data_IF_057227674596
#
_entry.id   IF_057227674596
#
_cell.length_a   1.000
_cell.length_b   1.000
_cell.length_c   1.000
_cell.angle_alpha   90.00
_cell.angle_beta   90.00
_cell.angle_gamma   90.00
#
_symmetry.space_group_name_H-M   'P 1'
#
loop_
_entity.id
_entity.type
_entity.pdbx_description
1 polymer ?
#
# COMPACT_ATOMS: atom_id res chain seq x y z
N UNK A 1 -11.42 -18.26 4.29
CA UNK A 1 -10.15 -17.56 4.44
C UNK A 1 -8.75 -18.19 3.72
N UNK A 2 -8.66 -17.29 2.45
CA UNK A 2 -7.56 -17.43 1.70
C UNK A 2 -6.03 -16.60 2.71
N UNK A 3 -5.57 -17.40 3.33
CA UNK A 3 -4.55 -16.74 3.88
C UNK A 3 -2.96 -16.97 2.93
N UNK A 4 -2.64 -15.66 1.95
CA UNK A 4 -1.66 -15.54 1.45
C UNK A 4 -0.84 -14.48 2.03
N UNK A 5 0.66 -15.39 2.19
CA UNK A 5 2.29 -14.89 3.06
C UNK A 5 2.33 -13.69 2.73
N UNK A 6 2.97 -13.51 4.11
CA UNK A 6 3.79 -12.53 4.72
C UNK A 6 5.27 -12.17 3.44
N UNK A 7 5.11 -11.87 2.10
CA UNK A 7 6.57 -11.54 1.33
C UNK A 7 7.31 -10.11 1.73
N UNK A 8 7.68 -10.25 3.01
CA UNK A 8 8.67 -9.10 3.66
C UNK A 8 10.09 -9.33 3.13
N UNK A 9 10.23 -9.03 1.74
CA UNK A 9 11.45 -9.70 1.13
C UNK A 9 12.84 -8.58 1.56
N UNK A 10 13.02 -8.63 2.47
CA UNK A 10 14.12 -7.93 3.28
C UNK A 10 15.73 -8.49 2.69
N UNK A 11 15.73 -8.51 1.89
CA UNK A 11 16.80 -8.68 1.09
C UNK A 11 17.03 -7.01 0.51
N UNK A 12 18.18 -6.53 0.71
CA UNK A 12 19.16 -5.41 0.09
C UNK A 12 19.43 -5.72 -1.46
N UNK A 13 19.45 -6.89 -2.29
CA UNK A 13 19.62 -7.61 -3.05
C UNK A 13 19.09 -6.70 -4.11
N UNK A 14 19.69 -6.66 -5.32
CA UNK A 14 19.57 -5.93 -6.19
C UNK A 14 18.32 -6.13 -7.13
N UNK A 15 17.08 -6.48 -7.00
CA UNK A 15 16.19 -6.95 -8.38
C UNK A 15 16.07 -4.87 -8.24
N UNK A 16 16.75 -4.68 -9.32
CA UNK A 16 16.38 -3.56 -10.23
C UNK A 16 15.05 -3.72 -10.46
N UNK A 17 14.05 -2.42 -10.50
CA UNK A 17 12.57 -2.13 -11.42
C UNK A 17 13.06 -2.88 -12.63
N UNK A 18 12.10 -3.18 -13.26
CA UNK A 18 12.29 -3.87 -14.70
C UNK A 18 11.98 -2.33 -15.20
N UNK A 19 12.84 -2.53 -16.49
CA UNK A 19 12.83 -0.83 -17.22
C UNK A 19 11.23 -1.04 -17.67
N UNK A 20 11.14 0.58 -17.23
CA UNK A 20 9.66 0.78 -17.92
C UNK A 20 10.04 0.65 -19.47
N UNK A 21 8.66 -0.47 -20.45
CA UNK A 21 8.29 -0.43 -21.69
C UNK A 21 8.25 1.12 -22.08
N UNK A 22 8.47 2.23 -21.86
CA UNK A 22 7.89 3.54 -22.36
C UNK A 22 6.55 3.48 -22.96
N UNK A 23 6.18 5.05 -23.52
CA UNK A 23 5.49 5.13 -24.23
C UNK A 23 5.42 5.45 -25.39
N UNK A 24 4.62 5.83 -26.28
CA UNK A 24 5.26 6.73 -27.94
C UNK A 24 5.13 8.55 -27.13
N UNK A 25 6.06 9.14 -27.94
CA UNK A 25 6.10 10.67 -27.61
C UNK A 25 4.46 11.37 -28.16
N UNK A 26 4.34 11.87 -27.35
CA UNK A 26 2.53 12.80 -27.12
C UNK A 26 2.24 13.53 -26.20
N UNK A 27 0.89 14.08 -26.49
CA UNK A 27 0.32 15.37 -25.63
C UNK A 27 -0.32 14.55 -24.57
N UNK A 28 0.23 13.86 -23.47
CA UNK A 28 -0.48 13.54 -22.21
C UNK A 28 -0.56 14.54 -21.29
N UNK A 29 -1.60 14.48 -20.33
CA UNK A 29 -1.81 15.03 -19.26
C UNK A 29 -0.89 14.18 -18.16
N UNK A 30 -0.61 14.88 -17.24
CA UNK A 30 0.28 14.23 -16.00
C UNK A 30 -1.13 14.55 -15.25
N UNK A 31 -0.88 13.46 -14.16
CA UNK A 31 -1.72 13.55 -13.23
C UNK A 31 -1.12 12.56 -11.82
N UNK A 32 -0.73 13.26 -10.96
CA UNK A 32 -0.13 13.31 -9.43
C UNK A 32 -1.18 12.08 -8.97
N UNK A 33 -0.53 10.77 -8.97
CA UNK A 33 -1.53 9.76 -8.04
C UNK A 33 -1.42 9.12 -6.77
N UNK A 34 -1.93 8.80 -5.54
CA UNK A 34 -1.48 7.77 -4.93
C UNK A 34 -2.99 7.29 -4.25
N UNK A 35 -2.49 5.88 -3.18
CA UNK A 35 -3.66 5.36 -2.69
C UNK A 35 -3.09 4.82 -1.11
N UNK A 36 -4.04 5.18 -0.24
CA UNK A 36 -3.91 3.90 1.07
C UNK A 36 -3.86 3.23 1.05
N UNK A 37 -3.74 2.30 1.92
CA UNK A 37 -4.16 0.76 1.83
C UNK A 37 -4.18 0.18 3.47
N UNK A 38 -4.97 -1.15 3.09
CA UNK A 38 -4.70 -2.30 4.60
C UNK A 38 -3.37 -2.63 4.31
N UNK A 39 -2.40 -2.97 3.48
CA UNK A 39 -1.40 -3.34 3.69
C UNK A 39 -0.35 -2.89 2.67
N UNK A 40 0.25 -3.96 2.10
CA UNK A 40 1.57 -4.01 1.04
C UNK A 40 1.18 -5.77 -0.17
N UNK A 41 0.24 -6.15 -0.21
CA UNK A 41 0.05 -7.20 -1.07
C UNK A 41 -1.00 -7.21 -1.70
N UNK A 42 -1.42 -7.68 -3.22
CA UNK A 42 -2.24 -7.61 -3.94
C UNK A 42 -3.81 -7.99 -3.66
N UNK A 43 -3.58 -8.71 -2.31
CA UNK A 43 -5.27 -9.46 -1.80
C UNK A 43 -5.68 -8.07 -0.36
N UNK A 44 -4.40 -7.52 -0.30
CA UNK A 44 -4.82 -6.03 0.77
C UNK A 44 -5.71 -5.27 -0.13
N UNK A 45 -6.85 -3.90 0.61
CA UNK A 45 -7.82 -2.90 -0.10
C UNK A 45 -7.33 -1.87 -0.11
N UNK A 46 -8.07 -1.46 -0.62
CA UNK A 46 -7.96 0.75 -0.71
C UNK A 46 -8.93 1.25 0.24
N UNK A 47 -7.98 2.13 0.96
CA UNK A 47 -8.72 2.66 1.96
C UNK A 47 -9.20 4.19 1.61
N UNK A 48 -7.75 4.61 0.58
CA UNK A 48 -8.23 5.96 -0.25
C UNK A 48 -7.52 5.88 -1.30
N UNK A 49 -8.24 6.79 -2.31
CA UNK A 49 -7.67 6.84 -3.86
C UNK A 49 -7.81 8.33 -3.62
N UNK A 50 -6.22 8.86 -4.44
CA UNK A 50 -6.62 10.40 -4.75
C UNK A 50 -5.45 10.57 -5.97
N UNK A 51 -5.50 11.69 -6.39
CA UNK A 51 -5.03 12.62 -7.73
C UNK A 51 -4.71 14.00 -7.53
N UNK A 52 -3.91 14.28 -8.24
CA UNK A 52 -3.91 15.45 -8.25
C UNK A 52 -3.40 16.15 -9.48
N UNK A 53 -3.79 17.48 -9.64
CA UNK A 53 -3.52 18.19 -11.45
C UNK A 53 -3.17 19.67 -10.98
N UNK A 54 -2.34 20.19 -11.34
CA UNK A 54 -2.31 21.89 -11.49
C UNK A 54 -3.68 23.13 -11.19
N UNK A 55 -4.69 21.74 -12.01
CA UNK A 55 -6.06 23.10 -11.89
C UNK A 55 -6.94 22.08 -10.74
N UNK A 56 -6.83 21.21 -10.76
CA UNK A 56 -7.66 20.45 -9.49
C UNK A 56 -7.34 18.90 -8.88
N UNK A 57 -8.36 18.55 -7.58
CA UNK A 57 -7.51 17.69 -6.80
C UNK A 57 -8.91 16.27 -6.82
N UNK A 58 -8.17 15.34 -6.30
CA UNK A 58 -9.38 14.28 -6.11
C UNK A 58 -9.11 13.31 -5.37
N UNK A 59 -10.22 13.13 -3.95
CA UNK A 59 -9.72 12.58 -2.61
C UNK A 59 -10.92 11.97 -1.93
N UNK A 60 -11.11 10.30 -2.22
CA UNK A 60 -11.98 9.60 -1.29
C UNK A 60 -11.56 8.43 -0.81
N UNK A 61 -12.15 8.44 0.44
CA UNK A 61 -11.45 7.18 1.14
C UNK A 61 -12.82 6.33 0.56
N UNK A 62 -12.65 4.80 1.01
CA UNK A 62 -12.58 3.59 0.57
C UNK A 62 -13.00 3.10 1.77
N UNK A 63 -14.23 2.24 2.51
CA UNK A 63 -14.53 1.60 3.43
C UNK A 63 -13.99 -0.18 3.10
N UNK A 64 -12.81 -0.52 3.74
CA UNK A 64 -12.30 -2.33 3.81
C UNK A 64 -13.26 -2.78 4.25
N UNK A 65 -13.24 -4.22 3.98
CA UNK A 65 -13.93 -5.29 4.38
C UNK A 65 -13.16 -5.82 5.47
N UNK A 66 -11.84 -5.90 4.89
CA UNK A 66 -10.49 -6.05 6.27
C UNK A 66 -10.15 -4.83 7.51
N UNK A 67 -9.59 -5.04 8.35
CA UNK A 67 -9.04 -4.00 9.61
C UNK A 67 -7.60 -3.58 8.89
N UNK A 68 -7.06 -2.31 8.77
CA UNK A 68 -5.47 -2.31 8.73
C UNK A 68 -4.64 -2.61 9.54
N UNK A 69 -3.57 -3.11 8.93
CA UNK A 69 -2.29 -3.49 9.54
C UNK A 69 -1.78 -2.35 10.32
N UNK A 70 -0.61 -2.90 11.25
CA UNK A 70 0.28 -2.19 12.17
C UNK A 70 0.87 -1.29 11.36
N UNK A 71 1.43 -1.61 10.10
CA UNK A 71 2.41 -0.89 9.71
C UNK A 71 1.49 0.45 8.82
N UNK A 72 0.32 -0.08 7.95
CA UNK A 72 -0.92 0.75 7.38
C UNK A 72 -1.43 1.70 8.47
N UNK A 73 -1.66 1.37 9.25
CA UNK A 73 -2.20 2.10 10.69
C UNK A 73 -1.58 3.25 10.87
N UNK A 74 -0.02 3.01 10.82
CA UNK A 74 1.10 3.98 11.40
C UNK A 74 1.60 4.91 10.07
N UNK A 75 1.36 4.41 9.11
CA UNK A 75 1.68 4.94 7.22
C UNK A 75 0.56 6.42 7.39
N UNK A 76 -0.26 5.72 7.49
CA UNK A 76 -2.05 6.28 6.69
C UNK A 76 -2.56 7.29 8.21
N UNK A 77 -2.28 7.47 9.22
CA UNK A 77 -3.00 7.32 9.89
C UNK A 77 -4.06 7.45 10.71
N UNK A 78 -4.95 5.81 9.79
CA UNK A 78 -6.53 5.79 10.07
C UNK A 78 -6.31 4.38 10.63
N UNK A 79 -7.07 4.34 11.17
CA UNK A 79 -7.94 2.68 11.91
C UNK A 79 -9.23 2.65 11.67
N UNK A 80 -9.62 1.76 12.13
CA UNK A 80 -11.01 1.67 11.79
C UNK A 80 -11.56 1.32 13.71
N UNK A 81 -13.03 1.22 13.61
CA UNK A 81 -13.46 1.45 14.88
C UNK A 81 -14.68 0.46 14.83
N UNK A 82 -14.96 0.14 15.83
CA UNK A 82 -16.25 -0.69 15.66
C UNK A 82 -17.19 -0.30 16.53
N UNK A 83 -18.61 0.11 16.51
CA UNK A 83 -19.43 1.09 17.07
C UNK A 83 -20.74 -0.06 17.08
N UNK A 84 -20.83 -0.63 17.92
CA UNK A 84 -21.69 -2.00 18.07
C UNK A 84 -21.59 -3.11 16.88
N UNK A 85 -22.56 -2.82 16.39
CA UNK A 85 -22.31 -3.38 14.62
C UNK A 85 -21.66 -2.67 13.93
N UNK A 86 -21.47 -1.25 13.47
CA UNK A 86 -21.12 -0.92 12.16
C UNK A 86 -19.70 -0.80 12.20
N UNK A 87 -19.26 -0.46 11.18
CA UNK A 87 -17.32 -0.40 11.11
C UNK A 87 -17.73 1.02 10.76
N UNK A 88 -16.45 1.83 11.44
CA UNK A 88 -16.01 3.18 10.76
C UNK A 88 -14.57 3.46 10.61
N UNK A 89 -13.96 4.10 9.48
CA UNK A 89 -12.61 4.70 9.58
C UNK A 89 -12.77 5.84 10.30
N UNK A 90 -11.71 6.05 11.09
CA UNK A 90 -11.31 6.97 11.81
C UNK A 90 -9.61 7.62 11.64
N UNK A 91 -9.94 8.91 11.12
CA UNK A 91 -8.12 9.42 11.39
C UNK A 91 -7.58 10.16 12.95
N UNK A 92 -6.19 9.20 12.84
CA UNK A 92 -5.78 9.26 14.00
C UNK A 92 -4.63 11.07 14.20
N UNK A 93 -4.57 11.40 13.59
CA UNK A 93 -3.83 12.48 13.93
C UNK A 93 -5.29 13.65 14.78
N UNK A 94 -6.55 13.59 13.77
CA UNK A 94 -7.67 14.24 13.98
C UNK A 94 -8.66 14.16 15.19
N UNK A 95 -8.30 12.75 15.47
CA UNK A 95 -9.06 11.94 15.74
C UNK A 95 -10.77 12.41 15.75
N UNK A 96 -11.28 12.52 14.28
CA UNK A 96 -12.36 12.42 13.46
C UNK A 96 -12.77 11.40 12.93
N UNK A 97 -13.87 11.01 13.07
CA UNK A 97 -14.87 9.88 11.88
C UNK A 97 -14.23 10.35 9.96
N UNK A 98 -14.47 9.59 9.58
CA UNK A 98 -14.28 9.65 7.63
C UNK A 98 -15.13 9.30 7.14
N UNK A 99 -15.69 10.02 6.14
CA UNK A 99 -16.96 9.59 5.52
C UNK A 99 -16.09 8.92 4.54
N UNK A 100 -16.51 7.35 3.82
CA UNK A 100 -16.23 6.44 3.55
C UNK A 100 -17.28 6.27 2.33
N UNK A 101 -17.13 6.16 1.27
CA UNK A 101 -17.60 5.12 0.06
C UNK A 101 -17.40 4.02 0.16
N UNK A 102 -17.81 2.85 -0.76
CA UNK A 102 -17.73 1.86 -1.24
C UNK A 102 -16.65 2.02 -2.10
N UNK A 103 -16.41 0.57 -2.63
CA UNK A 103 -14.97 0.57 -3.50
C UNK A 103 -15.36 1.17 -5.27
N UNK A 104 -16.34 0.56 -5.41
CA UNK A 104 -16.78 0.20 -6.97
C UNK A 104 -17.26 2.29 -7.01
N UNK A 105 -18.00 2.63 -6.07
CA UNK A 105 -18.62 3.70 -6.04
C UNK A 105 -17.42 5.33 -6.52
N UNK A 106 -16.16 5.31 -5.70
CA UNK A 106 -14.97 5.43 -5.48
C UNK A 106 -14.32 5.38 -6.83
N UNK A 107 -14.17 4.27 -7.13
CA UNK A 107 -13.87 3.79 -8.56
C UNK A 107 -14.16 4.51 -9.68
N UNK A 108 -15.81 4.65 -9.61
CA UNK A 108 -16.22 5.35 -10.78
C UNK A 108 -16.56 6.64 -10.72
N UNK A 109 -16.32 7.20 -9.40
CA UNK A 109 -16.26 8.87 -9.33
C UNK A 109 -14.79 8.80 -9.84
N UNK A 110 -13.77 8.57 -9.32
CA UNK A 110 -12.51 9.03 -9.81
C UNK A 110 -12.19 8.43 -11.25
N UNK A 111 -12.70 7.39 -12.24
CA UNK A 111 -12.87 7.63 -13.83
C UNK A 111 -13.64 8.99 -14.18
N UNK A 112 -14.75 8.83 -13.53
CA UNK A 112 -15.62 10.63 -14.06
C UNK A 112 -14.71 11.79 -14.20
N UNK A 113 -13.66 11.88 -12.77
CA UNK A 113 -12.85 12.80 -12.51
C UNK A 113 -12.15 12.64 -13.50
N UNK A 114 -11.00 11.38 -13.63
CA UNK A 114 -9.74 11.32 -14.81
C UNK A 114 -10.48 12.15 -16.14
N UNK A 115 -11.72 11.41 -16.43
CA UNK A 115 -12.14 12.03 -17.59
C UNK A 115 -12.24 13.53 -17.95
N UNK A 116 -12.90 14.19 -16.97
CA UNK A 116 -13.07 15.47 -17.29
C UNK A 116 -11.59 16.17 -16.88
N UNK A 117 -10.56 15.57 -16.15
CA UNK A 117 -8.97 16.20 -15.98
C UNK A 117 -8.08 16.12 -16.98
N UNK A 118 -8.48 15.20 -18.64
CA UNK A 118 -7.56 14.42 -19.38
C UNK A 118 -7.95 16.13 -19.96
N UNK A 119 -8.79 17.10 -20.17
CA UNK A 119 -8.87 18.36 -20.55
C UNK A 119 -8.25 17.92 -22.61
N UNK A 120 -7.76 19.07 -23.10
CA UNK A 120 -7.20 18.78 -24.36
C UNK A 120 -6.09 17.65 -25.27
N UNK A 121 -6.16 16.89 -24.16
CA UNK A 121 -4.45 15.87 -23.73
C UNK A 121 -5.05 15.01 -24.95
N UNK A 122 -4.71 14.68 -26.58
CA UNK A 122 -5.42 13.95 -26.96
C UNK A 122 -4.93 12.66 -26.82
N UNK A 123 -3.51 12.49 -26.60
CA UNK A 123 -3.22 10.91 -26.07
C UNK A 123 -3.02 10.14 -25.16
N UNK A 124 -3.80 11.18 -24.09
CA UNK A 124 -4.45 10.50 -22.70
C UNK A 124 -3.95 10.92 -21.22
N UNK A 125 -3.95 9.76 -20.62
CA UNK A 125 -3.31 10.62 -19.04
C UNK A 125 -2.18 9.53 -18.56
N UNK A 126 -1.33 10.06 -18.24
CA UNK A 126 0.19 9.19 -17.63
C UNK A 126 -0.04 9.23 -15.70
N UNK A 127 -0.35 8.50 -14.92
CA UNK A 127 -0.58 8.66 -13.92
C UNK A 127 0.67 8.28 -13.26
N UNK A 128 1.51 9.54 -12.38
CA UNK A 128 2.78 9.56 -11.58
C UNK A 128 2.21 9.76 -10.12
N UNK A 129 3.56 8.31 -10.03
CA UNK A 129 3.11 7.93 -7.79
C UNK A 129 4.51 7.78 -7.95
N UNK A 130 4.80 7.79 -6.81
CA UNK A 130 6.24 7.32 -6.33
C UNK A 130 6.61 6.39 -4.90
N UNK A 131 7.20 5.24 -5.53
CA UNK A 131 6.90 4.09 -5.13
C UNK A 131 8.90 3.06 -5.12
N UNK A 132 9.39 3.13 -4.35
CA UNK A 132 10.65 1.87 -4.17
C UNK A 132 10.36 0.94 -4.81
N UNK A 133 8.84 -0.06 -4.16
CA UNK A 133 8.88 -1.37 -4.39
C UNK A 133 7.05 -0.78 -4.68
N UNK A 134 7.34 -1.09 -6.42
CA UNK A 134 5.84 -0.80 -7.19
C UNK A 134 5.31 -1.83 -6.64
N UNK A 135 3.58 -1.24 -6.17
CA UNK A 135 2.54 -2.11 -5.59
C UNK A 135 0.77 -1.54 -5.93
N UNK A 136 1.04 0.08 -6.17
CA UNK A 136 -0.12 0.44 -6.47
C UNK A 136 -0.54 0.81 -7.00
N UNK A 137 0.21 0.31 -8.99
CA UNK A 137 -0.48 0.16 -9.99
C UNK A 137 -1.15 -1.24 -10.05
N UNK A 138 -0.73 -2.26 -9.56
CA UNK A 138 -0.90 -3.34 -9.51
C UNK A 138 -2.26 -3.46 -8.55
N UNK A 139 -2.52 -2.86 -7.04
CA UNK A 139 -3.59 -2.94 -6.98
C UNK A 139 -5.09 -2.43 -7.40
N UNK A 140 -4.27 -1.26 -8.08
CA UNK A 140 -5.82 -0.30 -8.66
C UNK A 140 -6.51 -0.82 -9.90
N UNK A 141 -5.44 -1.43 -11.18
CA UNK A 141 -5.82 -2.54 -11.73
C UNK A 141 -6.16 -3.76 -11.45
N UNK A 142 -6.18 -4.31 -9.99
CA UNK A 142 -6.96 -5.22 -9.64
C UNK A 142 -8.52 -5.25 -9.03
N UNK A 143 -8.25 -3.59 -8.00
CA UNK A 143 -9.51 -2.90 -8.32
C UNK A 143 -10.66 -2.70 -9.30
N UNK A 144 -10.09 -2.32 -10.28
CA UNK A 144 -10.78 -1.89 -11.22
C UNK A 144 -11.34 -2.99 -12.28
N UNK A 145 -10.72 -4.34 -12.39
CA UNK A 145 -11.13 -5.80 -12.78
C UNK A 145 -12.11 -6.24 -12.11
N UNK A 146 -11.98 -5.82 -10.52
CA UNK A 146 -13.06 -6.80 -9.98
C UNK A 146 -14.55 -6.17 -10.37
N UNK A 147 -14.64 -4.70 -10.88
CA UNK A 147 -15.91 -4.57 -11.28
C UNK A 147 -15.98 -3.96 -13.03
N UNK A 148 -15.07 -4.87 -13.54
CA UNK A 148 -15.05 -4.07 -15.25
C UNK A 148 -14.84 -3.44 -15.88
N UNK A 149 -14.47 -2.30 -14.81
CA UNK A 149 -13.73 -0.55 -15.16
C UNK A 149 -12.31 -0.87 -15.88
N UNK A 150 -11.63 -1.71 -16.25
CA UNK A 150 -10.57 -2.01 -16.76
C UNK A 150 -10.44 -1.29 -18.00
N UNK A 151 -11.53 -1.30 -18.99
CA UNK A 151 -11.70 -0.98 -20.08
C UNK A 151 -11.63 0.71 -20.48
N UNK A 152 -12.90 1.00 -19.92
CA UNK A 152 -13.28 2.38 -19.36
C UNK A 152 -11.59 3.08 -19.08
N UNK A 153 -10.91 2.42 -18.20
CA UNK A 153 -9.50 2.93 -17.77
C UNK A 153 -8.62 3.05 -18.64
N UNK A 154 -8.06 2.22 -19.69
CA UNK A 154 -7.36 2.20 -20.38
C UNK A 154 -7.82 3.04 -21.65
N UNK A 155 -9.33 3.42 -21.84
CA UNK A 155 -9.65 4.58 -22.75
C UNK A 155 -8.95 5.85 -22.40
N UNK A 156 -9.26 6.42 -21.00
CA UNK A 156 -8.20 7.37 -20.71
C UNK A 156 -6.82 7.60 -20.34
N UNK A 157 -6.35 6.41 -19.69
CA UNK A 157 -4.88 6.55 -19.13
C UNK A 157 -4.44 5.53 -20.03
N UNK A 158 -3.14 6.04 -19.99
CA UNK A 158 -2.51 5.11 -21.01
C UNK A 158 -0.92 4.63 -20.20
N UNK A 159 -0.75 4.67 -19.24
CA UNK A 159 0.37 4.31 -18.41
C UNK A 159 0.45 4.72 -17.01
N UNK A 160 1.50 4.51 -15.96
CA UNK A 160 1.65 4.70 -14.93
C UNK A 160 3.68 5.16 -14.59
N UNK A 161 3.47 6.39 -14.53
CA UNK A 161 4.93 6.78 -14.07
C UNK A 161 5.47 6.77 -12.69
N UNK A 162 6.29 6.28 -12.78
CA UNK A 162 7.20 5.45 -10.68
C UNK A 162 8.18 7.23 -10.75
N UNK A 163 7.89 7.88 -10.10
CA UNK A 163 8.94 9.29 -10.10
C UNK A 163 9.99 8.93 -9.00
N UNK A 164 10.29 7.57 -8.72
CA UNK A 164 11.50 7.07 -7.66
C UNK A 164 12.29 6.58 -8.93
N UNK A 165 11.83 5.70 -10.37
CA UNK A 165 12.58 5.26 -10.76
C UNK A 165 13.15 6.52 -11.83
N UNK A 166 12.48 7.49 -12.01
CA UNK A 166 13.00 9.06 -12.81
C UNK A 166 14.64 9.77 -12.12
N UNK A 167 13.55 9.96 -10.15
CA UNK A 167 14.78 10.28 -9.07
C UNK A 167 16.02 9.32 -9.43
N UNK A 168 16.36 7.89 -8.73
CA UNK A 168 17.11 7.04 -9.03
C UNK A 168 17.82 7.18 -10.68
N UNK A 169 17.67 7.75 -11.26
CA UNK A 169 18.54 8.18 -12.65
C UNK A 169 19.30 9.05 -12.46
N UNK A 170 18.02 10.71 -12.39
CA UNK A 170 18.49 11.27 -12.50
C UNK A 170 19.35 12.01 -11.21
N UNK A 171 19.14 11.87 -9.98
CA UNK A 171 19.81 12.11 -8.66
C UNK A 171 20.56 11.43 -8.23
N UNK A 172 21.40 10.12 -8.99
CA UNK A 172 22.29 8.80 -8.95
C UNK A 172 23.56 8.97 -8.36
N UNK A 173 24.08 10.45 -8.79
CA UNK A 173 25.32 11.16 -8.14
C UNK A 173 25.20 12.37 -6.79
N UNK A 174 24.14 12.57 -6.42
CA UNK A 174 23.25 13.74 -5.97
C UNK A 174 23.23 12.64 -4.19
N UNK A 175 22.58 11.35 -4.44
CA UNK A 175 21.90 11.02 -2.98
C UNK A 175 21.86 9.82 -2.78
N UNK A 176 21.90 9.07 -2.07
CA UNK A 176 21.57 7.43 -1.66
C UNK A 176 20.20 7.40 -1.58
N UNK A 177 19.42 8.00 -1.56
CA UNK A 177 17.59 7.53 -1.38
C UNK A 177 17.06 8.52 -1.71
N UNK A 178 16.34 7.60 -2.93
CA UNK A 178 15.20 8.69 -3.87
C UNK A 178 13.75 8.74 -3.01
N UNK A 179 13.52 8.63 -1.55
CA UNK A 179 12.32 8.09 -1.25
C UNK A 179 11.83 9.52 -1.04
N UNK A 180 10.51 9.76 -1.62
CA UNK A 180 9.58 10.71 -1.57
C UNK A 180 9.67 11.93 -0.42
N UNK A 181 10.09 11.43 0.93
CA UNK A 181 10.14 12.88 1.65
C UNK A 181 11.64 13.55 1.53
N UNK A 182 12.57 12.43 0.99
CA UNK A 182 14.45 12.90 0.21
C UNK A 182 14.01 13.94 -0.91
N UNK A 183 13.39 13.16 -1.83
CA UNK A 183 13.25 14.30 -2.74
C UNK A 183 12.30 15.26 -2.77
N UNK A 184 11.26 15.41 -1.82
CA UNK A 184 10.46 16.54 -1.66
C UNK A 184 11.49 17.71 -0.85
N UNK A 185 12.18 17.30 0.27
CA UNK A 185 12.99 17.83 1.02
C UNK A 185 14.09 18.57 0.08
N UNK A 186 14.83 17.58 -0.60
CA UNK A 186 16.11 18.01 -1.55
C UNK A 186 15.45 18.92 -2.78
N UNK A 187 14.35 18.97 -3.26
CA UNK A 187 13.42 19.47 -4.32
C UNK A 187 13.27 20.50 -4.39
N UNK A 188 12.17 20.45 -3.47
CA UNK A 188 11.10 21.54 -3.39
C UNK A 188 11.07 21.77 -1.92
N UNK A 189 12.09 21.99 -1.07
CA UNK A 189 12.18 21.77 0.19
C UNK A 189 10.97 22.41 0.98
N UNK A 190 10.44 21.00 1.06
CA UNK A 190 9.08 20.72 1.80
C UNK A 190 9.62 19.77 2.78
N UNK A 191 9.25 19.82 3.77
CA UNK A 191 8.53 18.88 4.78
C UNK A 191 7.29 18.29 5.32
N UNK A 192 6.97 18.16 4.16
CA UNK A 192 5.65 17.41 3.92
C UNK A 192 5.17 16.03 4.90
N UNK A 193 4.13 15.65 5.37
CA UNK A 193 3.83 14.52 6.36
C UNK A 193 3.02 13.69 4.94
N UNK A 194 3.62 12.95 4.67
CA UNK A 194 3.03 12.36 3.63
C UNK A 194 2.25 11.07 3.95
N UNK A 195 1.62 11.12 5.16
CA UNK A 195 0.51 10.22 5.98
C UNK A 195 -0.94 10.16 5.38
N UNK A 196 -1.02 11.45 4.04
CA UNK A 196 -2.33 11.09 3.63
C UNK A 196 -1.89 10.81 1.95
N UNK A 197 -3.10 10.18 1.39
CA UNK A 197 -2.80 9.82 -0.47
C UNK A 197 -2.15 11.13 -0.85
N UNK A 198 -3.73 12.22 -0.67
CA UNK A 198 -3.67 13.37 -1.57
C UNK A 198 -2.02 14.26 -1.70
N UNK A 199 -1.74 14.17 -0.28
CA UNK A 199 -0.14 15.15 -0.10
C UNK A 199 0.93 14.04 -0.84
N UNK A 200 1.07 12.55 -0.62
CA UNK A 200 1.95 12.26 -1.48
C UNK A 200 1.58 12.15 -2.93
N UNK A 201 0.20 12.74 -3.59
CA UNK A 201 -0.12 12.50 -5.36
C UNK A 201 0.75 13.47 -5.49
N UNK A 202 0.37 15.41 -4.61
CA UNK A 202 0.80 16.10 -4.97
C UNK A 202 2.35 16.25 -5.30
N UNK A 203 3.37 15.50 -4.11
CA UNK A 203 4.64 16.01 -3.76
C UNK A 203 4.96 14.75 -5.19
N UNK A 204 4.55 13.56 -5.27
CA UNK A 204 4.82 12.89 -6.68
C UNK A 204 5.28 13.53 -7.76
N UNK A 205 4.07 14.35 -8.06
CA UNK A 205 3.75 15.42 -9.26
C UNK A 205 4.87 16.35 -9.15
N UNK A 206 4.98 16.96 -8.13
CA UNK A 206 6.00 18.21 -8.28
C UNK A 206 7.72 17.86 -8.30
N UNK A 207 7.68 16.44 -7.52
CA UNK A 207 9.12 15.95 -8.17
C UNK A 207 9.45 15.92 -9.41
N UNK A 208 8.27 15.28 -9.52
CA UNK A 208 8.66 14.26 -11.45
C UNK A 208 8.77 15.40 -12.37
N UNK A 209 8.17 16.82 -11.96
CA UNK A 209 7.79 18.05 -12.79
C UNK A 209 8.94 18.73 -12.70
N UNK A 210 9.51 19.14 -11.41
CA UNK A 210 10.92 19.54 -11.04
C UNK A 210 12.05 19.10 -11.65
N UNK A 211 11.61 17.59 -12.10
CA UNK A 211 13.26 16.76 -12.68
C UNK A 211 12.87 16.82 -13.93
N UNK A 212 11.54 16.82 -14.43
CA UNK A 212 11.99 16.94 -16.28
C UNK A 212 12.12 18.84 -16.54
N UNK A 213 12.13 19.83 -15.40
CA UNK A 213 12.23 20.80 -15.92
C UNK A 213 14.23 20.82 -16.05
N UNK A 214 14.69 20.27 -15.07
CA UNK A 214 16.39 20.19 -14.67
C UNK A 214 17.03 19.67 -15.64
N UNK A 215 16.24 19.06 -16.52
CA UNK A 215 16.76 17.93 -17.94
C UNK A 215 17.12 19.27 -18.82
N UNK A 216 16.04 20.46 -18.95
CA UNK A 216 15.76 21.64 -20.03
C UNK A 216 16.89 22.41 -19.69
N UNK A 217 17.60 22.72 -18.80
CA UNK A 217 18.78 23.85 -18.50
C UNK A 217 19.90 23.14 -18.86
N UNK A 218 20.13 21.70 -19.44
CA UNK A 218 21.22 21.68 -20.03
C UNK A 218 21.52 21.57 -21.47
N UNK A 219 20.15 21.77 -22.37
CA UNK A 219 19.88 22.67 -23.26
C UNK A 219 20.23 23.85 -23.85
N UNK A 220 21.05 24.35 -24.49
CA UNK A 220 21.15 25.87 -25.11
C UNK A 220 20.32 26.37 -25.54
N UNK A 221 18.66 25.79 -25.93
CA UNK A 221 17.57 26.88 -26.26
C UNK A 221 17.32 28.57 -25.61
N UNK A 222 17.63 29.20 -26.33
CA UNK A 222 17.29 30.59 -26.15
C UNK A 222 16.20 31.31 -26.44
N UNK A 223 15.45 30.19 -27.12
CA UNK A 223 14.02 30.99 -27.88
C UNK A 223 12.75 29.84 -27.20
N UNK A 224 12.48 29.79 -25.79
CA UNK A 224 11.55 27.89 -25.77
C UNK A 224 10.31 28.76 -24.47
N UNK A 225 9.68 30.27 -25.25
CA UNK A 225 8.92 29.90 -24.27
C UNK A 225 7.48 29.61 -24.48
N UNK A 226 7.20 28.64 -23.97
CA UNK A 226 6.03 28.60 -23.78
C UNK A 226 5.77 26.95 -23.72
N UNK A 227 6.64 25.79 -24.32
CA UNK A 227 6.07 24.49 -24.56
C UNK A 227 6.90 23.88 -23.27
N UNK A 228 6.47 24.05 -22.41
CA UNK A 228 7.11 23.44 -20.72
C UNK A 228 6.70 21.90 -20.61
N UNK A 229 5.21 21.65 -21.27
CA UNK A 229 4.45 20.36 -20.61
C UNK A 229 4.93 19.66 -21.80
N UNK A 230 4.39 19.79 -23.14
CA UNK A 230 5.05 18.87 -24.27
C UNK A 230 6.69 18.17 -23.80
N UNK A 231 7.59 18.93 -23.38
CA UNK A 231 8.98 18.30 -22.94
C UNK A 231 8.84 17.40 -21.72
N UNK A 232 8.07 17.78 -20.56
CA UNK A 232 7.91 17.17 -19.53
C UNK A 232 7.20 15.82 -20.06
N UNK A 233 6.48 15.79 -20.46
CA UNK A 233 5.68 14.66 -21.26
C UNK A 233 6.36 13.70 -22.21
N UNK A 234 7.77 13.90 -22.77
CA UNK A 234 8.74 13.45 -23.90
C UNK A 234 9.54 13.16 -23.16
N UNK A 235 9.91 13.65 -21.90
CA UNK A 235 11.07 13.39 -20.63
C UNK A 235 10.03 11.91 -19.95
N UNK A 236 9.58 12.31 -19.71
CA UNK A 236 8.66 10.98 -18.88
C UNK A 236 8.13 9.70 -19.77
N UNK A 237 7.81 10.34 -21.08
CA UNK A 237 7.43 8.81 -21.98
C UNK A 237 8.06 7.72 -21.49
N UNK A 238 9.92 7.56 -21.60
CA UNK A 238 10.67 6.77 -21.37
C UNK A 238 10.24 6.22 -19.89
N UNK A 239 10.00 7.07 -19.33
CA UNK A 239 10.09 6.26 -17.87
C UNK A 239 8.07 5.56 -17.47
N UNK A 240 7.24 5.45 -18.42
CA UNK A 240 5.94 5.08 -18.11
C UNK A 240 5.88 3.55 -18.67
N UNK A 241 5.01 3.02 -17.51
CA UNK A 241 4.78 1.29 -17.94
C UNK A 241 3.39 1.52 -18.54
N UNK A 242 3.09 1.27 -19.84
CA UNK A 242 1.89 0.84 -20.35
C UNK A 242 0.89 0.55 -19.18
N UNK A 243 -0.18 0.22 -19.64
CA UNK A 243 -0.88 -0.38 -18.94
C UNK A 243 -1.52 -1.78 -19.13
N UNK A 244 -1.36 -2.28 -20.31
CA UNK A 244 -0.61 -3.85 -20.45
C UNK A 244 -0.16 -4.35 -20.46
N UNK A 245 1.21 -3.51 -20.24
CA UNK A 245 2.74 -3.95 -19.46
C UNK A 245 2.53 -4.18 -18.29
N UNK A 246 1.85 -3.30 -17.29
CA UNK A 246 1.07 -3.49 -15.80
C UNK A 246 -0.05 -4.63 -15.51
N UNK A 247 -1.02 -5.21 -16.66
CA UNK A 247 -1.75 -5.80 -17.17
C UNK A 247 -0.74 -7.42 -16.95
N UNK A 248 0.15 -7.61 -18.15
CA UNK A 248 0.71 -8.76 -18.33
C UNK A 248 1.72 -8.95 -17.23
N UNK A 249 2.68 -8.04 -16.16
CA UNK A 249 3.09 -8.25 -14.96
C UNK A 249 2.50 -8.91 -13.76
N UNK A 250 1.28 -8.43 -13.70
CA UNK A 250 -0.03 -9.21 -12.67
C UNK A 250 -0.17 -10.73 -13.29
N UNK A 251 -0.39 -10.78 -14.52
CA UNK A 251 -0.82 -11.78 -14.90
C UNK A 251 0.68 -13.56 -14.86
N UNK A 252 1.36 -12.63 -14.94
CA UNK A 252 3.11 -13.36 -14.87
C UNK A 252 3.04 -13.82 -13.35
N UNK A 253 3.00 -12.57 -12.06
CA UNK A 253 2.88 -12.93 -10.91
C UNK A 253 1.56 -13.59 -10.91
N UNK A 254 0.37 -13.63 -10.86
CA UNK A 254 -0.50 -14.80 -10.57
C UNK A 254 0.34 -15.97 -10.86
N UNK A 255 0.56 -16.47 -12.25
CA UNK A 255 1.08 -18.26 -12.50
C UNK A 255 2.17 -18.19 -11.45
N UNK A 256 2.62 -17.21 -11.18
CA UNK A 256 4.08 -17.58 -10.41
C UNK A 256 3.86 -17.66 -8.71
N UNK A 257 2.39 -17.31 -8.43
CA UNK A 257 2.00 -17.03 -6.84
C UNK A 257 1.58 -18.74 -7.06
N UNK A 258 0.57 -18.94 -7.95
CA UNK A 258 -0.17 -20.19 -8.43
C UNK A 258 0.78 -21.61 -8.06
N UNK A 259 1.96 -21.21 -8.88
CA UNK A 259 3.04 -22.51 -8.67
C UNK A 259 3.66 -22.73 -7.12
N UNK A 260 3.95 -21.24 -6.79
CA UNK A 260 4.81 -21.25 -5.52
C UNK A 260 3.41 -22.03 -4.12
N UNK A 261 1.98 -21.87 -4.84
CA UNK A 261 1.61 -22.79 -3.66
C UNK A 261 1.46 -23.83 -3.73
N UNK A 262 1.82 -24.80 -4.67
CA UNK A 262 2.10 -26.12 -5.24
C UNK A 262 3.04 -26.47 -3.92
N UNK A 263 3.49 -25.79 -3.77
CA UNK A 263 4.99 -26.33 -2.91
C UNK A 263 4.42 -25.86 -1.21
N UNK A 264 3.05 -25.35 -0.91
CA UNK A 264 2.28 -25.57 0.55
C UNK A 264 2.60 -26.92 1.05
N UNK A 265 2.44 -27.68 0.64
CA UNK A 265 2.72 -29.21 1.46
C UNK A 265 4.25 -29.52 1.92
N UNK A 266 4.77 -28.96 1.65
CA UNK A 266 6.50 -29.38 1.51
C UNK A 266 6.91 -28.16 2.39
N UNK A 267 6.83 -26.84 2.69
CA UNK A 267 7.01 -25.69 3.27
C UNK A 267 5.95 -25.10 4.04
N UNK A 268 4.83 -25.86 4.14
CA UNK A 268 4.19 -25.60 5.20
C UNK A 268 4.31 -25.40 6.97
N UNK A 269 5.03 -25.86 7.84
CA UNK A 269 5.67 -26.23 8.55
C UNK A 269 6.56 -24.65 8.86
N UNK A 270 7.60 -24.59 7.56
CA UNK A 270 8.68 -23.19 7.65
C UNK A 270 7.94 -21.79 7.61
N UNK A 271 6.49 -21.50 7.20
CA UNK A 271 5.63 -20.74 6.68
C UNK A 271 4.67 -20.08 7.75
N UNK A 272 4.44 -21.15 8.88
CA UNK A 272 4.14 -21.16 10.21
C UNK A 272 5.13 -20.62 11.17
N UNK A 273 6.43 -20.66 11.25
CA UNK A 273 7.47 -19.99 11.81
C UNK A 273 7.64 -18.98 12.67
N UNK A 274 8.98 -18.63 12.63
CA UNK A 274 8.79 -17.18 12.75
C UNK A 274 9.60 -16.16 11.71
N UNK A 275 9.05 -14.89 12.26
CA UNK A 275 9.13 -13.93 10.77
C UNK A 275 10.40 -14.23 9.93
N UNK A 276 11.67 -14.30 10.16
CA UNK A 276 12.71 -14.84 9.68
C UNK A 276 12.53 -15.89 8.44
N UNK A 277 12.51 -17.11 9.53
CA UNK A 277 12.13 -18.58 8.51
C UNK A 277 11.14 -18.33 7.72
N UNK A 278 9.92 -17.75 7.89
CA UNK A 278 9.14 -17.44 7.14
C UNK A 278 9.16 -16.76 5.50
N UNK A 279 10.37 -15.89 5.70
CA UNK A 279 10.74 -14.78 4.40
C UNK A 279 11.95 -15.82 3.86
N UNK A 280 12.69 -16.64 4.60
CA UNK A 280 13.83 -17.60 3.80
C UNK A 280 12.72 -18.81 3.10
N UNK A 281 12.04 -19.50 4.13
CA UNK A 281 10.79 -20.97 2.77
C UNK A 281 10.52 -19.68 1.80
N UNK A 282 9.77 -18.44 2.04
CA UNK A 282 8.94 -17.87 0.98
C UNK A 282 10.49 -17.88 -0.07
N UNK A 283 11.31 -17.56 -0.07
CA UNK A 283 12.42 -16.99 -1.11
C UNK A 283 12.86 -18.06 -1.59
N UNK A 284 13.07 -19.04 -0.96
CA UNK A 284 13.56 -20.76 -1.54
C UNK A 284 12.17 -21.35 -2.61
N UNK A 285 10.85 -21.02 -2.06
CA UNK A 285 9.90 -21.45 -2.62
C UNK A 285 9.62 -20.57 -4.53
N UNK A 286 9.90 -19.13 -3.94
CA UNK A 286 9.94 -18.06 -5.18
C UNK A 286 10.99 -18.94 -6.25
N UNK A 287 12.05 -19.22 -5.47
CA UNK A 287 13.15 -19.42 -6.91
C UNK A 287 12.70 -20.53 -7.45
N UNK A 288 12.48 -21.60 -6.46
CA UNK A 288 11.64 -22.75 -7.65
C UNK A 288 10.82 -22.30 -8.60
N UNK A 289 9.67 -21.43 -8.30
CA UNK A 289 9.18 -21.22 -9.20
C UNK A 289 9.04 -20.19 -10.23
N UNK A 290 9.92 -19.32 -10.34
CA UNK A 290 10.90 -18.75 -10.81
C UNK A 290 11.59 -19.38 -11.84
N UNK A 291 12.56 -20.57 -11.92
CA UNK A 291 12.58 -21.34 -12.84
C UNK A 291 12.01 -22.42 -13.45
N UNK A 292 10.26 -22.32 -13.29
CA UNK A 292 8.87 -23.45 -13.73
C UNK A 292 8.95 -24.18 -13.02
N UNK A 293 9.62 -24.72 -11.89
CA UNK A 293 9.72 -25.98 -11.22
C UNK A 293 8.29 -25.69 -10.16
N UNK A 294 7.80 -26.70 -10.14
CA UNK A 294 6.30 -27.31 -9.25
C UNK A 294 6.47 -28.47 -8.78
N UNK A 295 5.79 -28.33 -7.64
CA UNK A 295 5.39 -30.03 -6.50
C UNK A 295 5.46 -30.81 -7.71
N UNK A 296 4.68 -31.03 -9.24
CA UNK A 296 4.08 -32.24 -9.12
C UNK A 296 5.83 -32.83 -10.04
N UNK A 297 6.49 -31.42 -10.80
CA UNK A 297 7.80 -32.28 -11.29
C UNK A 297 8.78 -32.36 -10.59
N UNK A 298 8.81 -32.15 -9.27
CA UNK A 298 10.05 -32.53 -8.52
C UNK A 298 9.25 -34.05 -8.19
N UNK A 299 8.12 -34.30 -7.00
CA UNK A 299 7.88 -35.79 -6.93
C UNK A 299 8.10 -36.42 -7.84
N UNK A 300 7.58 -36.28 -9.65
CA UNK A 300 8.01 -37.44 -10.50
C UNK A 300 9.24 -37.67 -10.63
N UNK A 301 9.88 -36.25 -10.84
CA UNK A 301 11.98 -36.83 -10.18
C UNK A 301 12.31 -37.64 -9.30
N UNK A 302 11.55 -37.46 -8.24
CA UNK A 302 11.78 -38.13 -7.09
C UNK A 302 11.64 -39.38 -7.12
N UNK A 303 10.06 -39.79 -7.94
CA UNK A 303 9.96 -40.98 -7.98
C UNK A 303 10.53 -41.71 -9.12
N UNK A 304 11.42 -41.01 -10.07
CA UNK A 304 12.27 -41.50 -11.04
C UNK A 304 13.58 -42.13 -10.55
N UNK A 305 14.15 -41.24 -10.01
CA UNK A 305 15.43 -41.24 -9.35
C UNK A 305 15.73 -40.89 -7.95
N UNK A 306 14.83 -40.69 -7.24
CA UNK A 306 15.30 -40.37 -5.21
C UNK A 306 15.44 -38.84 -5.40
N UNK A 307 16.77 -38.96 -4.39
CA UNK A 307 17.28 -37.79 -4.49
C UNK A 307 18.30 -37.28 -5.68
N UNK A 308 18.88 -37.85 -6.43
CA UNK A 308 19.86 -37.57 -7.17
C UNK A 308 18.52 -37.21 -8.86
N UNK A 309 17.58 -37.21 -8.68
CA UNK A 309 16.72 -36.93 -9.59
C UNK A 309 16.38 -35.26 -8.90
N UNK A 310 16.06 -35.32 -8.27
CA UNK A 310 16.04 -33.65 -7.38
C UNK A 310 17.33 -33.00 -7.42
N UNK A 311 18.35 -33.57 -7.05
CA UNK A 311 19.44 -32.78 -7.71
C UNK A 311 19.99 -32.18 -8.84
N UNK A 312 19.65 -33.14 -9.75
CA UNK A 312 20.07 -33.30 -11.28
C UNK A 312 18.68 -31.82 -11.99
N UNK A 313 17.75 -31.66 -11.06
CA UNK A 313 16.78 -30.89 -11.66
C UNK A 313 17.40 -29.11 -11.06
N UNK A 314 17.70 -29.30 -10.05
CA UNK A 314 18.00 -28.33 -9.25
C UNK A 314 19.02 -27.64 -10.02
N UNK A 315 20.66 -28.51 -9.82
CA UNK A 315 21.12 -28.11 -10.75
C UNK A 315 21.60 -27.43 -12.04
N UNK A 316 20.07 -28.29 -12.95
CA UNK A 316 20.59 -27.73 -14.34
C UNK A 316 19.52 -26.82 -14.44
N UNK A 317 17.94 -26.44 -13.83
CA UNK A 317 17.42 -25.58 -13.94
C UNK A 317 17.59 -24.63 -13.21
N UNK A 318 18.47 -24.66 -11.97
CA UNK A 318 18.02 -23.47 -11.21
C UNK A 318 19.98 -22.77 -11.43
N UNK A 319 19.89 -22.41 -12.24
CA UNK A 319 21.44 -21.67 -12.42
C UNK A 319 21.58 -20.32 -11.79
N UNK A 320 20.63 -19.72 -11.17
CA UNK A 320 20.85 -18.63 -10.35
C UNK A 320 20.79 -18.30 -8.96
N UNK A 321 20.57 -19.97 -8.42
CA UNK A 321 20.64 -19.63 -7.28
C UNK A 321 21.91 -19.44 -6.03
N UNK A 322 22.25 -19.62 -5.28
CA UNK A 322 23.60 -19.48 -4.30
C UNK A 322 23.20 -20.98 -4.08
N UNK A 323 24.74 -21.91 -3.98
CA UNK A 323 24.96 -23.21 -3.56
C UNK A 323 24.43 -23.62 -2.84
N UNK A 324 24.59 -22.91 -1.31
CA UNK A 324 23.75 -22.65 0.09
C UNK A 324 22.60 -22.86 -0.26
N UNK A 325 22.05 -22.24 -0.88
CA UNK A 325 20.35 -21.65 -1.45
C UNK A 325 20.22 -23.68 -1.99
N UNK A 326 20.56 -24.03 -3.02
CA UNK A 326 20.69 -25.63 -3.75
C UNK A 326 20.49 -26.25 -2.40
N UNK A 327 21.43 -26.13 -1.95
CA UNK A 327 21.80 -27.23 -0.90
C UNK A 327 20.61 -27.45 0.27
N UNK A 328 20.24 -26.27 0.70
CA UNK A 328 19.22 -26.09 2.08
C UNK A 328 17.71 -27.03 0.94
N UNK A 329 17.79 -26.54 -0.01
CA UNK A 329 16.47 -26.70 -1.11
C UNK A 329 16.39 -28.45 -1.01
N UNK A 330 17.66 -29.05 -1.58
CA UNK A 330 17.75 -30.68 -1.29
C UNK A 330 17.60 -30.91 -0.28
N UNK A 331 17.97 -30.54 1.28
CA UNK A 331 18.11 -30.80 2.48
C UNK A 331 16.74 -30.98 2.53
N UNK A 332 15.48 -30.43 2.36
CA UNK A 332 14.22 -29.50 3.01
C UNK A 332 13.07 -30.58 1.85
N UNK A 333 13.19 -31.24 0.83
CA UNK A 333 12.57 -32.01 -0.42
C UNK A 333 13.06 -32.77 0.08
N UNK A 334 14.75 -33.64 -0.08
CA UNK A 334 14.83 -35.19 0.56
C UNK A 334 14.45 -35.19 1.60
N UNK A 335 14.25 -34.39 2.31
CA UNK A 335 13.64 -35.20 3.66
C UNK A 335 11.92 -34.89 3.91
N UNK A 336 11.46 -34.57 2.78
CA UNK A 336 9.90 -34.51 2.60
C UNK A 336 9.36 -35.50 1.83
N UNK A 337 10.16 -35.73 0.80
CA UNK A 337 9.72 -37.51 0.10
C UNK A 337 10.64 -38.32 0.52
N UNK A 338 11.25 -38.17 1.22
CA UNK A 338 11.68 -39.25 1.69
C UNK A 338 10.98 -40.28 3.23
N UNK A 339 10.42 -41.39 2.83
CA UNK A 339 9.13 -41.83 3.83
C UNK A 339 10.25 -42.18 5.45
N UNK A 340 11.49 -42.48 5.15
CA UNK A 340 12.22 -42.86 6.64
C UNK A 340 12.73 -41.53 7.28
N UNK A 341 12.95 -40.09 6.33
CA UNK A 341 13.58 -38.87 7.21
C UNK A 341 12.39 -38.09 8.04
N UNK A 342 12.55 -37.00 8.33
CA UNK A 342 11.49 -36.03 9.10
C UNK A 342 11.45 -34.97 8.37
N UNK A 343 10.06 -34.74 8.05
CA UNK A 343 9.84 -33.39 7.08
C UNK A 343 10.79 -32.48 7.97
N UNK A 344 11.80 -31.45 7.82
CA UNK A 344 12.34 -30.21 8.29
C UNK A 344 11.23 -29.05 9.49
N UNK A 345 10.82 -29.44 10.39
CA UNK A 345 10.52 -28.51 10.86
C UNK A 345 11.31 -26.94 11.63
N UNK A 346 10.35 -25.65 11.62
CA UNK A 346 11.23 -24.70 12.14
C UNK A 346 11.66 -24.98 13.68
N UNK A 347 12.66 -23.95 13.61
CA UNK A 347 13.51 -24.17 15.22
C UNK A 347 12.34 -24.32 16.15
N UNK A 348 12.51 -24.87 17.00
CA UNK A 348 11.48 -24.40 18.38
C UNK A 348 11.70 -23.10 18.93
N UNK A 349 11.22 -22.45 18.94
CA UNK A 349 10.98 -20.73 19.76
C UNK A 349 11.31 -21.14 20.87
N UNK A 350 12.56 -20.63 20.65
CA UNK A 350 13.48 -20.44 22.41
C UNK A 350 12.74 -19.76 22.90
N UNK A 351 10.97 -19.78 23.49
CA UNK A 351 10.63 -19.15 24.90
C UNK A 351 11.90 -18.87 25.53
N UNK A 352 12.87 -17.74 25.63
CA UNK A 352 13.37 -17.21 26.67
C UNK A 352 12.54 -17.20 27.76
N UNK A 353 12.40 -18.09 28.51
CA UNK A 353 11.57 -17.72 30.01
C UNK A 353 12.78 -17.14 30.72
N UNK A 354 12.92 -15.80 30.16
CA UNK A 354 12.72 -14.16 31.10
C UNK A 354 11.87 -14.44 32.24
N UNK A 355 12.80 -14.84 33.21
CA UNK A 355 12.23 -14.79 34.80
C UNK A 355 11.55 -13.44 34.44
N UNK A 356 10.70 -13.36 34.44
CA UNK A 356 9.25 -12.54 35.18
C UNK A 356 9.17 -11.96 37.09
N UNK A 357 10.72 -11.82 36.93
CA UNK A 357 11.27 -11.17 38.51
C UNK A 357 9.97 -10.60 38.69
N UNK A 358 9.01 -11.06 39.68
CA UNK A 358 7.80 -9.95 39.88
C UNK A 358 8.13 -8.74 40.29
N UNK A 359 8.35 -7.90 39.58
CA UNK A 359 8.11 -6.39 39.38
C UNK A 359 7.46 -6.29 41.48
N UNK A 360 8.50 -6.27 42.57
CA UNK A 360 8.11 -5.76 43.81
C UNK A 360 7.04 -4.59 43.29
N UNK A 361 6.01 -4.72 43.91
CA UNK A 361 4.59 -3.34 44.39
C UNK A 361 5.60 -2.79 45.28
N UNK A 362 7.01 -1.51 45.47
CA UNK A 362 7.00 -1.06 46.42
C UNK A 362 6.25 -0.18 46.52
N UNK A 363 5.42 -0.61 47.74
CA UNK A 363 4.20 0.71 47.88
C UNK A 363 4.63 1.86 48.89
N UNK A 364 4.81 2.84 47.96
CA UNK A 364 4.84 4.27 48.28
C UNK A 364 3.88 4.78 49.43
N UNK A 365 4.01 4.55 50.62
CA UNK A 365 3.42 4.84 52.03
C UNK A 365 3.77 6.23 52.06
N UNK A 366 2.90 7.19 51.18
CA UNK A 366 3.07 8.54 51.41
C UNK A 366 2.31 8.88 53.13
N UNK A 367 2.63 8.60 54.17
CA UNK A 367 2.36 9.03 55.34
C UNK A 367 3.25 10.43 56.23
N UNK A 368 2.10 11.11 56.20
CA UNK A 368 2.57 12.56 56.48
C UNK A 368 3.85 12.54 58.16
N UNK A 369 4.38 13.75 57.74
CA UNK A 369 4.72 14.25 59.41
C UNK A 369 5.08 15.86 59.01
N UNK A 370 5.61 16.51 59.70
CA UNK A 370 5.06 18.33 60.00
C UNK A 370 6.84 19.03 60.19
N UNK A 371 6.97 20.41 59.33
CA UNK A 371 7.82 21.08 59.79
C UNK A 371 7.62 22.01 58.91
N UNK A 372 7.29 23.42 58.89
CA UNK A 372 7.59 24.55 59.67
C UNK A 372 8.83 25.47 59.26
N UNK A 373 8.55 26.59 58.40
CA UNK A 373 7.85 27.86 58.62
C UNK A 373 8.34 28.91 57.87
N UNK A 374 7.83 29.91 57.70
CA UNK A 374 7.19 31.13 57.14
C UNK A 374 7.56 31.27 55.72
N UNK A 375 6.53 31.99 54.75
CA UNK A 375 5.71 33.37 55.73
C UNK A 375 5.05 34.47 54.68
N UNK A 376 3.86 35.33 55.24
CA UNK A 376 3.52 36.10 54.66
C UNK A 376 2.08 36.21 53.50
N UNK A 377 1.26 36.13 53.67
CA UNK A 377 0.21 36.94 53.69
C UNK A 377 -0.24 37.50 52.04
N UNK A 378 -1.40 37.94 51.47
CA UNK A 378 -2.47 38.60 51.64
C UNK A 378 -3.84 38.20 51.42
N UNK A 379 -5.09 38.46 51.96
CA UNK A 379 -6.27 37.83 51.78
C UNK A 379 -6.89 39.09 50.47
N UNK A 380 -7.91 38.88 49.97
CA UNK A 380 -8.94 38.91 50.89
C UNK A 380 -10.14 38.59 49.80
N UNK A 381 -11.16 37.67 49.96
CA UNK A 381 -12.31 38.04 50.03
C UNK A 381 -13.76 38.10 48.91
N UNK A 382 -14.39 37.47 48.19
CA UNK A 382 -15.41 36.87 49.52
C UNK A 382 -16.45 35.63 48.45
N UNK A 383 -17.33 35.45 49.22
CA UNK A 383 -18.55 34.14 49.36
C UNK A 383 -19.98 34.67 48.69
N UNK A 384 -20.66 33.69 48.02
CA UNK A 384 -21.89 33.52 48.41
C UNK A 384 -22.52 32.88 47.16
N UNK A 385 -23.12 31.39 47.99
CA UNK A 385 -24.60 30.82 47.46
C UNK A 385 -25.08 31.06 46.51
N UNK A 386 -25.80 29.93 45.71
CA UNK A 386 -26.82 28.77 46.45
C UNK A 386 -28.00 28.20 45.14
N UNK A 387 -27.73 26.99 45.15
CA UNK A 387 -28.76 25.58 44.95
C UNK A 387 -29.19 26.00 43.69
N UNK A 388 -29.56 24.55 42.89
CA UNK A 388 -30.93 23.90 42.41
C UNK A 388 -31.24 24.27 41.06
N UNK A 389 -31.49 23.37 39.92
CA UNK A 389 -32.00 21.90 40.30
C UNK A 389 -32.17 21.21 38.64
N UNK A 390 -32.74 20.41 37.95
CA UNK A 390 -32.97 19.39 36.68
C UNK A 390 -34.01 20.49 36.47
N UNK A 391 -34.18 20.37 35.09
CA UNK A 391 -35.55 19.26 34.36
C UNK A 391 -35.15 19.81 32.72
N UNK A 392 -35.35 18.75 31.90
CA UNK A 392 -35.71 18.93 31.11
C UNK A 392 -37.22 19.41 30.13
N UNK A 393 -37.72 19.90 29.02
CA UNK A 393 -38.95 19.35 28.54
C UNK A 393 -38.85 18.86 27.01
N UNK A 394 -39.71 17.94 26.79
CA UNK A 394 -40.01 17.82 25.51
C UNK A 394 -41.52 17.25 25.10
N UNK A 395 -42.25 18.28 24.36
CA UNK A 395 -43.33 18.47 23.43
C UNK A 395 -44.67 18.48 23.96
N UNK A 396 -45.51 19.72 23.22
CA UNK A 396 -46.95 19.76 23.13
C UNK A 396 -47.47 19.84 21.46
N UNK A 397 -48.22 19.14 20.86
CA UNK A 397 -48.99 19.31 19.77
C UNK A 397 -50.27 20.34 20.12
N UNK A 398 -50.89 20.87 19.08
CA UNK A 398 -52.13 21.39 18.28
C UNK A 398 -52.71 21.04 16.90
N UNK A 399 -53.51 20.14 16.66
CA UNK A 399 -53.97 20.28 15.58
C UNK A 399 -55.08 20.75 14.70
N UNK A 400 -56.11 19.93 14.14
CA UNK A 400 -56.91 20.50 13.21
C UNK A 400 -57.27 21.71 12.09
N UNK A 401 -57.80 20.78 10.84
CA UNK A 401 -58.48 19.02 10.91
C UNK A 401 -59.29 19.52 9.26
N UNK A 402 -59.12 18.73 8.54
CA UNK A 402 -59.74 18.55 7.49
C UNK A 402 -60.24 19.35 6.39
N UNK A 403 -60.62 18.96 4.63
CA UNK A 403 -60.37 18.03 3.88
C UNK A 403 -60.19 18.07 2.26
N UNK A 404 -60.42 17.55 1.68
CA UNK A 404 -60.83 16.12 1.42
C UNK A 404 -59.92 15.21 0.02
N UNK A 405 -60.35 14.29 -0.51
CA UNK A 405 -60.26 13.36 -1.50
C UNK A 405 -61.14 13.28 -2.86
N UNK A 406 -61.25 12.38 -3.53
CA UNK A 406 -60.31 12.06 -4.68
C UNK A 406 -60.82 11.74 -5.96
N UNK A 407 -59.87 11.95 -7.01
CA UNK A 407 -60.78 11.22 -8.67
C UNK A 407 -59.81 10.28 -9.39
N UNK A 408 -59.56 9.18 -9.30
CA UNK A 408 -59.02 8.13 -10.13
C UNK A 408 -59.29 8.57 -11.55
N UNK A 409 -58.74 8.93 -12.76
CA UNK A 409 -59.36 8.75 -14.31
C UNK A 409 -58.60 7.34 -14.83
N UNK A 410 -58.64 6.06 -15.21
CA UNK A 410 -57.96 5.13 -16.25
C UNK A 410 -59.73 4.91 -17.05
N UNK A 411 -59.52 5.18 -18.49
CA UNK A 411 -60.35 4.60 -19.16
C UNK A 411 -59.64 4.95 -20.58
N UNK A 412 -59.18 3.23 -21.45
CA UNK A 412 -58.46 2.69 -22.42
C UNK A 412 -57.53 3.61 -23.50
#
# INVERSE_FOLDING_TARGET
MVQTEDIVAEDNEKVLPRAPKGVPDGNYKLIGWSIDTTGRRLIDEICQIAAYSTTSQFSQHIMPFSDLNVGSRRRHNLRIINIGRYRMLKNLKTNKFVKTKSEISALTDFLTWLEANRGDAKDGVILVYHEFRKTSPAMLLEALRRYSLIERFSQVVKGFANGFNIASVQCKNTTKSFSLRVMSRMLLNKEDDFGNAIDRAQAAFEVVVHLGQAEKTDVNDTNANNNNEGHISSFISKFVNPVSAEEEEIANFKVLLERQNTFRPVFGALMKATLPERRHASHLRRLLAENNIDYAKLQSAYESSAKDGIEGILKNEVPNAKEKDLTELLEILDCFFDPEKKAIQPKPRFFANQNRNPRSRTQSNNNKENGEVNGNNNSTEGSVNTSSSETTPRTVENGIVEQSQPSETVVQ
#
